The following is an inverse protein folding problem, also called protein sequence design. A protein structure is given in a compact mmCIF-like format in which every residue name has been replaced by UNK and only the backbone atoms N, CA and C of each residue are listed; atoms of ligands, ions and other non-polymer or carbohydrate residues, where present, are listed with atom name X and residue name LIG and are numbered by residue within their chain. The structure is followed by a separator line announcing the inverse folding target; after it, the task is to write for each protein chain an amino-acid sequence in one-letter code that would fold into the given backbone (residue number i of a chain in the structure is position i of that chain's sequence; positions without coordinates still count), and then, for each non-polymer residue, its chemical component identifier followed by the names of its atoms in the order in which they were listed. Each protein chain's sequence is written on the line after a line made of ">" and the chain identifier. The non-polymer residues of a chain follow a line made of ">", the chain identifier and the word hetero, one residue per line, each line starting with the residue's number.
data_IF_769200061697
#
_entry.id   IF_769200061697
#
_cell.length_a   1.000
_cell.length_b   1.000
_cell.length_c   1.000
_cell.angle_alpha   90.00
_cell.angle_beta   90.00
_cell.angle_gamma   90.00
#
_symmetry.space_group_name_H-M   'P 1'
#
loop_
_entity.id
_entity.type
_entity.pdbx_description
1 polymer ?
#
# COMPACT_ATOMS: atom_id res chain seq x y z
N UNK A 1 -34.99 -14.31 -25.04
CA UNK A 1 -35.64 -13.07 -24.05
C UNK A 1 -34.32 -12.05 -23.27
N UNK A 2 -34.43 -10.87 -23.82
CA UNK A 2 -33.47 -9.95 -23.35
C UNK A 2 -33.96 -9.10 -22.25
N UNK A 3 -33.63 -9.03 -21.64
CA UNK A 3 -34.26 -8.35 -20.48
C UNK A 3 -33.13 -7.25 -19.33
N UNK A 4 -33.20 -5.83 -19.36
CA UNK A 4 -32.52 -5.16 -18.76
C UNK A 4 -32.79 -5.03 -17.15
N UNK A 5 -32.13 -5.39 -15.82
CA UNK A 5 -32.28 -5.07 -14.83
C UNK A 5 -31.40 -3.87 -14.48
N UNK A 6 -31.77 -2.99 -13.76
CA UNK A 6 -30.78 -1.87 -12.81
C UNK A 6 -30.60 -2.49 -11.54
N UNK A 7 -29.24 -2.34 -11.47
CA UNK A 7 -28.94 -2.47 -9.60
C UNK A 7 -28.73 -0.92 -9.04
N UNK A 8 -29.15 -0.53 -8.07
CA UNK A 8 -28.38 0.46 -7.43
C UNK A 8 -27.22 0.19 -6.59
N UNK A 9 -26.21 1.03 -6.92
CA UNK A 9 -25.03 0.41 -5.93
C UNK A 9 -24.56 1.44 -5.54
N UNK A 10 -23.76 2.00 -4.41
CA UNK A 10 -22.96 3.13 -4.09
C UNK A 10 -22.27 4.05 -5.15
N UNK A 11 -22.09 3.72 -6.04
CA UNK A 11 -21.33 3.98 -7.00
C UNK A 11 -22.05 4.78 -7.98
N UNK A 12 -23.47 4.39 -8.23
CA UNK A 12 -24.32 5.02 -9.14
C UNK A 12 -25.25 3.80 -9.64
N UNK A 13 -26.02 3.82 -10.61
CA UNK A 13 -27.08 2.41 -11.49
C UNK A 13 -26.12 2.00 -11.92
N UNK A 14 -26.03 0.85 -11.95
CA UNK A 14 -25.57 -0.07 -12.90
C UNK A 14 -26.52 -1.48 -13.86
N UNK A 15 -26.35 -0.71 -14.90
CA UNK A 15 -27.57 -1.83 -15.81
C UNK A 15 -26.97 -3.45 -16.11
N UNK A 16 -27.65 -4.22 -15.89
CA UNK A 16 -26.92 -5.41 -16.53
C UNK A 16 -28.29 -6.25 -17.46
N UNK A 17 -28.06 -6.92 -17.99
CA UNK A 17 -28.72 -7.69 -18.77
C UNK A 17 -28.92 -9.31 -18.41
N UNK A 18 -30.27 -9.68 -18.42
CA UNK A 18 -30.56 -11.43 -18.38
C UNK A 18 -30.90 -11.57 -19.01
N UNK A 19 -30.17 -12.54 -19.93
CA UNK A 19 -30.59 -13.36 -21.27
C UNK A 19 -31.29 -14.67 -20.67
N UNK A 20 -32.33 -14.87 -21.32
CA UNK A 20 -33.15 -16.12 -20.81
C UNK A 20 -33.60 -17.04 -22.28
N UNK A 21 -33.18 -18.02 -22.68
CA UNK A 21 -33.12 -19.18 -23.55
C UNK A 21 -34.27 -20.18 -23.26
N UNK A 22 -35.93 -19.67 -23.41
CA UNK A 22 -37.15 -20.36 -23.38
C UNK A 22 -37.09 -21.78 -24.30
N UNK A 23 -36.49 -21.57 -25.26
CA UNK A 23 -36.71 -23.09 -26.31
C UNK A 23 -35.00 -23.31 -26.11
N UNK A 24 -34.91 -24.32 -26.47
CA UNK A 24 -33.41 -24.88 -27.05
C UNK A 24 -32.24 -24.86 -25.53
N UNK A 25 -32.18 -24.59 -24.51
CA UNK A 25 -31.80 -24.72 -23.63
C UNK A 25 -30.71 -25.80 -22.97
N UNK A 26 -31.70 -27.27 -23.09
CA UNK A 26 -30.49 -28.79 -23.29
C UNK A 26 -29.83 -28.48 -24.17
N UNK A 27 -30.11 -28.11 -25.51
CA UNK A 27 -29.20 -27.90 -26.83
C UNK A 27 -27.98 -27.02 -26.12
N UNK A 28 -28.35 -25.86 -26.05
CA UNK A 28 -27.23 -25.03 -25.35
C UNK A 28 -26.57 -25.52 -24.28
N UNK A 29 -26.92 -26.14 -23.47
CA UNK A 29 -25.87 -26.69 -22.37
C UNK A 29 -25.02 -27.70 -22.67
N UNK A 30 -25.92 -28.77 -23.62
CA UNK A 30 -24.93 -29.69 -23.92
C UNK A 30 -23.87 -29.19 -24.75
N UNK A 31 -24.34 -28.30 -25.84
CA UNK A 31 -23.24 -27.25 -26.69
C UNK A 31 -21.71 -26.75 -26.21
N UNK A 32 -22.37 -26.36 -24.96
CA UNK A 32 -21.63 -25.54 -24.40
C UNK A 32 -20.42 -26.07 -23.00
N UNK A 33 -20.81 -27.64 -23.03
CA UNK A 33 -20.10 -28.52 -22.21
C UNK A 33 -20.55 -28.64 -20.83
N UNK A 34 -21.15 -27.85 -20.17
CA UNK A 34 -22.27 -27.70 -18.77
C UNK A 34 -22.46 -28.31 -18.54
N UNK A 35 -23.45 -30.24 -19.46
CA UNK A 35 -23.62 -31.18 -18.99
C UNK A 35 -23.39 -32.29 -19.10
N UNK A 36 -22.47 -33.05 -18.62
CA UNK A 36 -21.61 -34.66 -18.91
C UNK A 36 -22.24 -35.55 -19.21
N UNK A 37 -22.76 -35.66 -20.61
CA UNK A 37 -23.40 -37.14 -20.91
C UNK A 37 -23.09 -38.65 -20.54
N UNK A 38 -21.77 -37.84 -19.79
CA UNK A 38 -20.98 -39.81 -19.13
C UNK A 38 -21.51 -39.46 -17.60
N UNK A 39 -21.47 -38.73 -17.12
CA UNK A 39 -22.20 -38.80 -15.22
C UNK A 39 -23.42 -38.39 -15.52
N UNK A 40 -24.35 -37.97 -16.34
CA UNK A 40 -25.58 -37.57 -16.75
C UNK A 40 -26.34 -35.83 -15.61
N UNK A 41 -25.08 -35.48 -15.56
CA UNK A 41 -24.84 -34.35 -14.33
C UNK A 41 -24.82 -32.91 -14.73
N UNK A 42 -25.08 -31.94 -14.12
CA UNK A 42 -24.14 -30.35 -14.35
C UNK A 42 -23.06 -30.55 -13.75
N UNK A 43 -22.09 -29.82 -14.69
CA UNK A 43 -20.45 -29.94 -14.68
C UNK A 43 -20.28 -28.59 -13.56
N UNK A 44 -19.97 -28.92 -12.53
CA UNK A 44 -19.43 -27.87 -11.25
C UNK A 44 -18.22 -27.66 -11.98
N UNK A 45 -18.13 -26.38 -12.08
CA UNK A 45 -17.14 -25.26 -12.65
C UNK A 45 -16.86 -25.09 -13.81
N UNK A 46 -15.36 -25.75 -14.72
CA UNK A 46 -15.34 -25.65 -15.74
C UNK A 46 -15.35 -26.94 -16.85
N UNK A 47 -15.78 -27.16 -17.85
CA UNK A 47 -15.71 -28.21 -18.38
C UNK A 47 -14.67 -28.93 -19.10
N UNK A 48 -14.22 -29.71 -18.33
CA UNK A 48 -12.79 -30.63 -18.96
C UNK A 48 -11.96 -29.90 -20.00
N UNK A 49 -12.90 -30.05 -21.79
CA UNK A 49 -12.57 -29.39 -22.55
C UNK A 49 -12.04 -28.21 -22.76
N UNK A 50 -12.33 -27.24 -21.90
CA UNK A 50 -11.86 -26.17 -21.84
C UNK A 50 -10.62 -26.18 -20.85
N UNK A 51 -10.42 -26.75 -19.74
CA UNK A 51 -9.39 -27.06 -18.75
C UNK A 51 -7.77 -27.47 -19.51
N UNK A 52 -8.53 -28.93 -20.12
CA UNK A 52 -7.57 -29.54 -20.90
C UNK A 52 -7.02 -29.02 -22.25
N UNK A 53 -8.17 -27.92 -22.77
CA UNK A 53 -8.45 -27.84 -23.79
C UNK A 53 -7.10 -26.71 -24.61
N UNK A 54 -7.17 -25.86 -25.90
CA UNK A 54 -6.28 -25.23 -26.60
C UNK A 54 -6.37 -24.13 -25.16
N UNK A 55 -5.05 -22.88 -25.63
CA UNK A 55 -4.78 -22.03 -24.90
C UNK A 55 -5.41 -20.52 -25.40
N UNK A 56 -5.87 -20.82 -26.53
CA UNK A 56 -7.16 -20.08 -27.08
C UNK A 56 -8.38 -20.03 -26.31
N UNK A 57 -9.05 -21.71 -26.25
CA UNK A 57 -10.32 -21.59 -25.31
C UNK A 57 -10.31 -21.16 -24.08
N UNK A 58 -9.01 -21.21 -23.31
CA UNK A 58 -8.23 -20.79 -21.59
C UNK A 58 -8.83 -19.22 -21.89
N UNK A 59 -8.22 -18.44 -22.87
CA UNK A 59 -8.09 -17.12 -22.52
C UNK A 59 -9.70 -16.78 -23.06
N UNK A 60 -10.45 -17.46 -23.66
CA UNK A 60 -12.00 -17.16 -24.00
C UNK A 60 -12.54 -17.18 -22.68
N UNK A 61 -12.08 -18.63 -22.08
CA UNK A 61 -12.67 -18.89 -20.57
C UNK A 61 -12.58 -17.62 -19.45
N UNK A 62 -11.36 -17.12 -19.50
CA UNK A 62 -11.24 -16.43 -18.46
C UNK A 62 -11.45 -15.21 -18.68
N UNK A 63 -11.51 -14.63 -20.34
CA UNK A 63 -12.55 -13.41 -20.96
C UNK A 63 -13.97 -13.26 -20.16
N UNK A 64 -14.53 -14.51 -20.70
CA UNK A 64 -15.53 -15.26 -19.96
C UNK A 64 -16.47 -14.91 -18.58
N UNK A 65 -15.53 -15.10 -17.68
CA UNK A 65 -15.55 -15.22 -16.45
C UNK A 65 -15.09 -13.72 -15.46
N UNK A 66 -14.39 -12.87 -16.69
CA UNK A 66 -14.15 -11.61 -16.18
C UNK A 66 -15.01 -10.81 -16.34
N UNK A 67 -15.68 -10.75 -17.32
CA UNK A 67 -17.33 -10.11 -17.99
C UNK A 67 -17.95 -10.31 -16.99
N UNK A 68 -18.56 -11.65 -16.81
CA UNK A 68 -19.46 -12.08 -16.05
C UNK A 68 -19.22 -11.16 -14.71
N UNK A 69 -18.04 -11.30 -13.93
CA UNK A 69 -18.39 -11.66 -12.76
C UNK A 69 -16.89 -10.69 -12.40
N UNK A 70 -15.98 -10.04 -13.07
CA UNK A 70 -14.68 -9.46 -12.99
C UNK A 70 -14.72 -8.64 -12.11
N UNK A 71 -13.54 -7.80 -11.53
CA UNK A 71 -13.35 -6.83 -10.96
C UNK A 71 -11.94 -6.61 -11.31
N UNK A 72 -11.36 -5.34 -11.36
CA UNK A 72 -10.44 -4.36 -11.47
C UNK A 72 -10.11 -3.60 -10.75
N UNK A 73 -9.42 -3.10 -9.97
CA UNK A 73 -8.56 -2.59 -9.22
C UNK A 73 -8.83 -1.13 -9.63
N UNK A 74 -9.09 0.26 -9.04
CA UNK A 74 -8.61 1.36 -9.41
C UNK A 74 -7.09 1.54 -9.80
N UNK A 75 -6.76 2.33 -10.42
CA UNK A 75 -4.91 2.59 -10.98
C UNK A 75 -4.81 3.54 -9.42
N UNK A 76 -4.11 3.19 -9.06
CA UNK A 76 -3.19 4.31 -8.08
C UNK A 76 -3.68 3.41 -6.44
N UNK A 77 -4.36 2.17 -6.62
CA UNK A 77 -4.98 2.00 -5.23
C UNK A 77 -3.73 0.29 -4.95
N UNK A 78 -4.18 -0.66 -4.19
CA UNK A 78 -3.52 -2.14 -4.23
C UNK A 78 -4.15 -2.77 -5.38
N UNK A 79 -3.04 -2.62 -5.94
CA UNK A 79 -3.59 -3.95 -7.80
C UNK A 79 -4.06 -5.28 -6.85
N UNK A 80 -5.43 -5.53 -7.69
CA UNK A 80 -5.49 -6.99 -7.92
C UNK A 80 -6.66 -6.56 -8.97
N UNK A 81 -6.96 -8.14 -9.46
CA UNK A 81 -7.81 -8.60 -10.55
C UNK A 81 -8.32 -9.49 -9.32
N UNK A 82 -9.82 -9.60 -9.72
CA UNK A 82 -10.49 -10.48 -8.81
C UNK A 82 -11.73 -10.88 -9.72
N UNK A 83 -12.40 -12.08 -9.82
CA UNK A 83 -13.69 -13.19 -10.38
C UNK A 83 -13.91 -13.62 -9.13
N UNK A 84 -15.69 -13.07 -9.47
CA UNK A 84 -16.25 -13.65 -7.91
C UNK A 84 -17.03 -15.20 -8.85
N UNK A 85 -16.93 -16.34 -8.49
CA UNK A 85 -16.61 -17.55 -8.44
C UNK A 85 -18.11 -18.23 -8.05
N UNK A 86 -19.28 -18.88 -8.83
CA UNK A 86 -20.32 -19.29 -8.38
C UNK A 86 -20.30 -20.97 -6.99
N UNK A 87 -18.96 -21.62 -7.09
CA UNK A 87 -18.44 -22.48 -6.55
C UNK A 87 -17.17 -22.63 -6.26
N UNK A 88 -16.48 -23.45 -5.43
CA UNK A 88 -14.83 -23.83 -5.54
C UNK A 88 -14.56 -24.00 -6.28
N UNK A 89 -15.23 -25.30 -7.09
CA UNK A 89 -15.03 -26.13 -8.34
C UNK A 89 -14.62 -25.40 -9.38
N UNK A 90 -15.30 -23.90 -9.90
CA UNK A 90 -14.98 -22.88 -10.81
C UNK A 90 -13.49 -22.07 -10.68
N UNK A 91 -13.56 -21.67 -9.05
CA UNK A 91 -12.16 -21.18 -8.40
C UNK A 91 -11.07 -21.74 -9.01
N UNK A 92 -11.24 -23.24 -8.65
CA UNK A 92 -9.84 -24.06 -9.17
C UNK A 92 -9.55 -24.30 -10.60
N UNK A 93 -10.74 -24.41 -11.00
CA UNK A 93 -10.64 -24.79 -12.39
C UNK A 93 -9.92 -23.04 -13.30
N UNK A 94 -10.31 -22.18 -12.77
CA UNK A 94 -9.74 -21.16 -12.62
C UNK A 94 -8.64 -20.41 -12.93
N UNK A 95 -8.01 -21.21 -11.13
CA UNK A 95 -6.63 -21.28 -10.78
C UNK A 95 -5.59 -22.14 -11.87
N UNK A 96 -5.99 -23.52 -12.76
CA UNK A 96 -5.30 -24.05 -12.80
C UNK A 96 -4.97 -23.64 -13.93
N UNK A 97 -6.36 -23.22 -14.61
CA UNK A 97 -6.40 -22.74 -16.19
C UNK A 97 -5.04 -21.10 -16.10
N UNK A 98 -5.21 -21.00 -15.05
CA UNK A 98 -4.36 -19.59 -15.07
C UNK A 98 -2.80 -19.95 -14.95
N UNK A 99 -2.53 -21.03 -14.56
CA UNK A 99 -1.03 -21.57 -14.49
C UNK A 99 -0.83 -22.39 -15.75
N UNK A 100 -1.23 -22.60 -16.51
CA UNK A 100 -1.38 -22.74 -18.05
C UNK A 100 -1.52 -22.01 -18.81
N UNK A 101 -1.19 -20.75 -18.56
CA UNK A 101 -0.97 -19.34 -18.93
C UNK A 101 0.04 -19.23 -18.57
N UNK A 102 0.95 -19.41 -17.70
CA UNK A 102 2.18 -18.72 -17.26
C UNK A 102 2.02 -17.62 -15.88
N UNK A 103 0.59 -17.84 -15.44
CA UNK A 103 0.12 -16.98 -14.46
C UNK A 103 -0.24 -17.38 -12.95
N UNK A 104 0.38 -16.79 -11.90
CA UNK A 104 0.13 -17.02 -10.69
C UNK A 104 -1.23 -16.92 -10.35
N UNK A 105 -2.11 -17.55 -9.80
CA UNK A 105 -3.74 -16.92 -9.29
C UNK A 105 -4.06 -18.16 -7.85
N UNK A 106 -4.70 -16.89 -6.85
CA UNK A 106 -4.87 -17.71 -6.01
C UNK A 106 -6.54 -17.37 -5.56
N UNK A 107 -7.03 -19.00 -5.29
CA UNK A 107 -8.15 -19.02 -4.61
C UNK A 107 -8.38 -18.19 -3.29
N UNK A 108 -9.56 -17.80 -3.52
CA UNK A 108 -9.65 -16.91 -1.86
C UNK A 108 -11.42 -17.01 -1.61
N UNK A 109 -11.78 -17.49 -0.59
CA UNK A 109 -12.81 -16.83 0.24
C UNK A 109 -13.59 -16.14 1.15
N UNK A 110 -14.26 -15.73 0.92
CA UNK A 110 -14.53 -14.44 1.41
C UNK A 110 -15.88 -14.55 1.66
N UNK A 111 -16.31 -14.44 2.92
CA UNK A 111 -17.89 -15.05 3.91
C UNK A 111 -18.31 -15.94 2.95
N UNK A 112 -19.52 -15.77 2.26
CA UNK A 112 -19.80 -16.96 1.66
C UNK A 112 -19.69 -16.94 -0.18
N UNK A 113 -19.10 -16.34 -0.43
CA UNK A 113 -18.35 -16.04 -1.63
C UNK A 113 -16.81 -16.48 -2.08
N UNK A 114 -16.91 -17.76 -3.29
CA UNK A 114 -15.66 -17.86 -3.91
C UNK A 114 -15.11 -17.22 -4.67
N UNK A 115 -13.73 -16.98 -4.69
CA UNK A 115 -13.42 -16.02 -5.64
C UNK A 115 -11.39 -16.66 -6.22
N UNK A 116 -11.26 -16.18 -7.26
CA UNK A 116 -10.02 -16.12 -7.54
C UNK A 116 -9.63 -14.75 -7.80
N UNK A 117 -8.55 -14.69 -7.17
CA UNK A 117 -7.84 -12.93 -7.23
C UNK A 117 -6.03 -13.42 -7.45
N UNK A 118 -5.64 -12.47 -8.83
CA UNK A 118 -4.62 -11.73 -8.67
C UNK A 118 -3.87 -10.37 -8.13
N UNK A 119 -2.70 -10.73 -7.40
CA UNK A 119 -2.52 -9.34 -7.05
C UNK A 119 -1.22 -8.20 -7.10
N UNK A 120 -0.09 -9.77 -8.29
CA UNK A 120 1.11 -9.40 -9.08
C UNK A 120 0.44 -8.25 -10.48
N UNK A 121 1.24 -6.96 -10.34
CA UNK A 121 0.60 -5.81 -10.90
C UNK A 121 1.33 -6.84 -12.64
N UNK A 122 1.99 -7.08 -12.78
CA UNK A 122 2.58 -7.82 -14.29
C UNK A 122 1.86 -9.24 -14.48
N UNK A 123 1.71 -9.85 -13.77
CA UNK A 123 0.42 -10.62 -13.49
C UNK A 123 -1.19 -10.40 -14.31
N UNK A 124 -1.46 -8.99 -14.21
CA UNK A 124 -2.72 -8.39 -14.21
C UNK A 124 -2.87 -8.00 -15.32
N UNK A 125 -1.76 -7.23 -15.92
CA UNK A 125 -1.20 -6.65 -17.15
C UNK A 125 -1.20 -7.60 -18.11
N UNK A 126 -0.44 -9.05 -18.00
CA UNK A 126 -0.59 -10.44 -18.66
C UNK A 126 -1.81 -10.70 -19.08
N UNK A 127 -2.46 -10.80 -18.02
CA UNK A 127 -3.84 -11.60 -18.15
C UNK A 127 -4.97 -11.12 -19.01
N UNK A 128 -4.83 -9.28 -18.62
CA UNK A 128 -5.96 -8.40 -19.56
C UNK A 128 -5.58 -8.74 -21.08
N UNK A 129 -3.98 -8.48 -21.10
CA UNK A 129 -3.31 -8.38 -22.59
C UNK A 129 -3.62 -10.03 -23.05
N UNK A 130 -4.00 -11.44 -22.71
CA UNK A 130 -4.60 -12.62 -22.88
C UNK A 130 -5.87 -12.49 -23.25
N UNK A 131 -6.59 -12.00 -22.54
CA UNK A 131 -8.28 -11.29 -22.59
C UNK A 131 -8.72 -11.27 -23.52
N UNK A 132 -7.96 -10.55 -24.35
CA UNK A 132 -7.72 -9.52 -25.86
C UNK A 132 -8.39 -7.95 -24.94
N UNK A 133 -7.78 -7.20 -23.88
CA UNK A 133 -7.59 -6.07 -23.73
C UNK A 133 -6.46 -5.40 -23.39
N UNK A 134 -5.30 -5.13 -24.75
CA UNK A 134 -4.45 -4.74 -24.58
C UNK A 134 -4.24 -3.49 -24.27
N UNK A 135 -5.56 -2.71 -24.90
CA UNK A 135 -5.74 -0.93 -24.63
C UNK A 135 -5.98 -1.14 -22.78
N UNK A 136 -6.57 -1.22 -22.64
CA UNK A 136 -7.33 -1.29 -20.75
C UNK A 136 -6.06 -1.93 -20.35
N UNK A 137 -5.29 -3.20 -20.85
CA UNK A 137 -3.90 -3.51 -19.94
C UNK A 137 -2.78 -2.23 -19.60
N UNK A 138 -2.47 -1.33 -20.96
CA UNK A 138 -1.70 -0.42 -21.15
C UNK A 138 -1.98 1.16 -20.50
N UNK A 139 -3.45 1.29 -19.97
CA UNK A 139 -3.91 2.65 -19.77
C UNK A 139 -3.75 2.00 -18.47
N UNK A 140 -4.08 0.80 -17.35
CA UNK A 140 -4.11 0.36 -16.64
C UNK A 140 -2.88 0.73 -15.65
N UNK A 141 -1.86 0.08 -16.48
CA UNK A 141 -0.62 0.22 -15.88
C UNK A 141 0.12 1.19 -15.97
N UNK A 142 0.31 2.58 -17.00
CA UNK A 142 0.15 3.62 -16.82
C UNK A 142 -0.31 4.74 -15.31
N UNK A 143 -1.85 4.49 -15.29
CA UNK A 143 -2.39 5.19 -14.15
C UNK A 143 -1.85 4.90 -12.81
N UNK A 144 -1.46 3.32 -12.58
CA UNK A 144 -0.63 2.85 -11.83
C UNK A 144 0.71 3.35 -11.07
N UNK A 145 1.44 3.69 -12.19
CA UNK A 145 2.92 4.12 -12.36
C UNK A 145 3.09 5.50 -12.20
N UNK A 146 1.77 6.23 -12.09
CA UNK A 146 1.58 7.58 -12.11
C UNK A 146 1.73 7.65 -10.62
N UNK A 147 0.25 7.12 -10.24
CA UNK A 147 -0.50 7.21 -9.11
C UNK A 147 0.80 6.63 -7.76
N UNK A 148 1.63 5.49 -8.50
CA UNK A 148 3.03 5.12 -7.31
C UNK A 148 3.86 6.02 -7.28
N UNK A 149 4.15 6.96 -8.19
CA UNK A 149 5.43 7.85 -8.03
C UNK A 149 4.77 9.25 -7.19
N UNK A 150 3.70 9.66 -7.26
CA UNK A 150 2.93 10.20 -6.86
C UNK A 150 2.58 10.31 -5.09
N UNK A 151 2.38 9.02 -4.96
CA UNK A 151 2.67 8.12 -3.69
C UNK A 151 4.14 7.89 -3.03
N UNK A 152 4.98 7.73 -3.64
CA UNK A 152 6.02 7.80 -3.11
C UNK A 152 6.71 9.38 -3.17
N UNK A 153 6.37 10.20 -4.01
CA UNK A 153 6.96 11.83 -3.63
C UNK A 153 6.10 12.32 -2.50
N UNK A 154 5.00 12.06 -1.71
CA UNK A 154 3.94 12.22 -1.08
C UNK A 154 4.71 11.37 0.15
N UNK A 155 4.69 10.55 0.36
CA UNK A 155 5.86 9.78 1.13
C UNK A 155 6.92 10.55 1.85
N UNK A 156 7.92 11.01 1.14
CA UNK A 156 9.16 11.96 1.32
C UNK A 156 8.78 12.93 1.41
N UNK A 157 8.05 13.90 1.36
CA UNK A 157 7.97 15.29 1.45
C UNK A 157 7.19 14.95 3.07
N UNK A 158 6.15 13.92 3.32
CA UNK A 158 5.65 13.80 4.70
C UNK A 158 6.86 13.22 5.71
N UNK A 159 7.52 12.50 5.23
CA UNK A 159 8.85 12.23 6.26
C UNK A 159 9.92 13.32 6.50
N UNK A 160 10.21 14.02 5.41
CA UNK A 160 11.34 14.99 5.49
C UNK A 160 10.77 16.54 6.78
N UNK A 161 8.96 16.92 6.31
CA UNK A 161 8.25 17.79 7.42
C UNK A 161 8.16 17.36 8.66
N UNK A 162 8.02 15.52 9.19
CA UNK A 162 7.94 15.11 10.20
C UNK A 162 9.30 15.04 10.92
N UNK A 163 10.33 14.69 10.33
CA UNK A 163 11.76 15.13 10.91
C UNK A 163 11.89 16.99 11.34
N UNK A 164 12.00 17.38 10.08
CA UNK A 164 11.56 19.23 10.41
C UNK A 164 11.30 19.12 11.68
N UNK A 165 10.00 18.74 11.66
CA UNK A 165 9.09 19.20 13.11
C UNK A 165 9.73 18.31 14.65
N UNK A 166 10.07 17.21 14.22
CA UNK A 166 10.94 16.70 15.77
C UNK A 166 12.44 17.48 15.45
N UNK A 167 13.00 17.80 14.65
CA UNK A 167 14.32 18.46 15.16
C UNK A 167 13.48 19.56 15.37
N UNK A 168 13.01 20.70 15.27
CA UNK A 168 12.68 22.02 15.55
C UNK A 168 12.19 21.56 17.22
N UNK A 169 11.48 20.53 17.73
CA UNK A 169 10.70 20.81 18.70
C UNK A 169 11.50 20.50 19.95
N UNK A 170 12.92 19.72 19.71
CA UNK A 170 14.00 18.74 20.09
C UNK A 170 14.87 20.15 20.31
N UNK A 171 15.16 21.30 19.12
CA UNK A 171 15.45 22.05 19.60
C UNK A 171 15.20 23.20 20.68
N UNK A 172 14.03 23.13 20.33
CA UNK A 172 12.77 24.10 21.24
C UNK A 172 13.22 23.40 22.60
N UNK A 173 12.91 22.69 22.99
CA UNK A 173 12.95 21.53 24.18
C UNK A 173 14.54 21.95 25.11
N UNK A 174 15.76 21.90 23.93
CA UNK A 174 16.94 21.91 24.37
C UNK A 174 17.08 23.58 25.10
N UNK A 175 16.62 24.58 24.26
CA UNK A 175 16.80 26.02 24.82
C UNK A 175 15.81 26.00 26.19
N UNK A 176 15.37 25.69 25.87
CA UNK A 176 14.22 26.20 27.53
C UNK A 176 15.10 25.05 28.43
N UNK A 177 15.85 24.14 29.02
CA UNK A 177 16.57 23.50 29.21
C UNK A 177 18.02 24.11 29.42
N UNK A 178 18.68 24.79 28.62
CA UNK A 178 19.69 25.46 28.58
C UNK A 178 19.46 26.60 29.11
N UNK A 179 18.56 27.11 29.36
CA UNK A 179 17.84 28.54 30.08
C UNK A 179 18.22 28.23 31.41
N UNK A 180 17.68 27.28 31.90
CA UNK A 180 17.21 26.55 32.96
C UNK A 180 18.35 26.13 33.56
N UNK A 181 19.45 26.03 32.84
CA UNK A 181 20.79 25.57 33.43
C UNK A 181 21.68 26.66 33.58
N UNK A 182 21.40 27.76 32.96
CA UNK A 182 22.28 28.64 33.10
C UNK A 182 21.89 29.53 34.69
N UNK A 183 20.46 29.60 34.81
CA UNK A 183 19.45 30.50 36.04
C UNK A 183 20.07 29.81 37.29
N UNK A 184 20.37 28.35 37.12
CA UNK A 184 20.54 27.50 38.53
C UNK A 184 22.19 27.19 38.53
N UNK A 185 22.52 27.43 37.62
CA UNK A 185 24.56 27.56 37.79
C UNK A 185 24.91 28.70 37.74
N UNK A 186 24.45 30.20 37.26
CA UNK A 186 24.96 31.52 37.33
C UNK A 186 26.42 31.56 36.42
N UNK A 187 27.64 32.29 38.00
CA UNK A 187 28.79 32.01 36.78
C UNK A 187 29.92 30.69 36.65
N UNK A 188 28.94 30.08 37.94
CA UNK A 188 30.03 28.30 37.82
C UNK A 188 29.85 27.52 36.42
N UNK A 189 29.75 28.18 35.67
CA UNK A 189 30.40 27.57 34.30
C UNK A 189 31.07 26.92 33.89
N UNK A 190 31.56 25.98 33.62
CA UNK A 190 32.94 25.96 32.60
C UNK A 190 33.28 26.54 30.98
N UNK A 191 34.20 27.11 31.07
CA UNK A 191 33.46 28.27 29.57
C UNK A 191 33.52 27.32 28.27
N UNK A 192 34.22 26.15 28.21
CA UNK A 192 33.69 25.34 26.93
C UNK A 192 32.11 24.47 27.15
N UNK A 193 31.28 24.88 28.20
CA UNK A 193 30.18 24.42 28.48
C UNK A 193 28.94 25.62 28.16
N UNK A 194 29.39 26.21 28.79
CA UNK A 194 28.88 27.90 28.66
C UNK A 194 28.86 28.33 27.23
N UNK A 195 29.98 28.43 26.51
CA UNK A 195 29.79 28.96 25.05
C UNK A 195 28.90 27.79 24.32
N UNK A 196 28.93 26.87 24.64
CA UNK A 196 28.01 25.43 24.06
C UNK A 196 26.43 26.00 24.34
N UNK A 197 25.99 26.30 25.47
CA UNK A 197 24.97 27.06 26.03
C UNK A 197 24.61 28.01 25.39
N UNK A 198 25.12 28.74 25.39
CA UNK A 198 25.36 30.77 24.69
C UNK A 198 24.69 30.26 23.14
N UNK A 199 25.67 29.33 22.21
CA UNK A 199 25.18 29.53 21.00
C UNK A 199 24.35 28.44 20.59
N UNK A 200 23.41 27.42 21.36
CA UNK A 200 22.45 26.91 21.44
C UNK A 200 21.10 28.14 21.30
N UNK A 201 21.15 28.75 22.69
CA UNK A 201 20.26 30.42 22.94
C UNK A 201 20.18 31.22 21.90
N UNK A 202 21.24 31.60 21.02
CA UNK A 202 21.76 32.28 20.11
C UNK A 202 20.85 31.86 18.62
N UNK A 203 20.91 30.35 18.89
CA UNK A 203 20.51 29.89 17.35
C UNK A 203 19.61 28.87 17.74
N UNK A 204 18.42 28.98 18.44
CA UNK A 204 17.54 28.11 18.77
C UNK A 204 16.99 27.56 17.75
N UNK A 205 16.96 27.70 16.42
CA UNK A 205 16.20 27.21 15.54
C UNK A 205 17.63 25.96 14.76
N UNK A 206 18.67 26.03 14.94
CA UNK A 206 19.84 25.27 14.56
C UNK A 206 20.39 24.27 14.87
N UNK A 207 20.11 23.21 13.99
CA UNK A 207 20.52 22.05 14.11
C UNK A 207 21.99 22.36 14.61
N UNK A 208 21.83 20.80 15.69
CA UNK A 208 23.50 20.30 16.40
C UNK A 208 24.63 20.65 15.23
N UNK A 209 24.29 20.30 14.10
CA UNK A 209 25.78 20.04 12.68
C UNK A 209 26.06 21.79 12.46
N UNK A 210 24.60 22.33 12.44
CA UNK A 210 25.17 24.21 12.08
C UNK A 210 25.35 24.72 12.87
N UNK A 211 25.15 24.36 14.65
CA UNK A 211 25.71 24.88 16.00
C UNK A 211 27.39 24.80 16.08
N UNK A 212 28.22 23.14 15.33
CA UNK A 212 29.25 22.80 15.60
C UNK A 212 29.75 23.66 14.31
N UNK A 213 28.90 24.14 12.79
CA UNK A 213 30.08 25.25 12.47
C UNK A 213 30.20 26.41 12.61
N UNK A 214 29.18 27.10 13.34
CA UNK A 214 29.11 27.93 14.15
C UNK A 214 29.88 28.33 15.61
N UNK A 215 30.35 27.02 16.63
CA UNK A 215 31.69 27.60 17.37
C UNK A 215 32.70 27.83 16.38
N UNK A 216 33.36 28.58 17.29
CA UNK A 216 34.70 28.83 17.45
C UNK A 216 35.80 28.51 18.16
N UNK A 217 36.38 27.81 18.04
CA UNK A 217 36.76 26.93 16.98
C UNK A 217 35.51 25.93 16.37
N UNK A 218 35.32 25.81 14.78
CA UNK A 218 34.45 25.13 14.71
C UNK A 218 34.58 23.37 15.28
N UNK A 219 33.48 23.21 16.06
CA UNK A 219 33.25 21.31 16.34
C UNK A 219 32.30 20.37 15.85
N UNK A 220 32.63 19.26 16.19
CA UNK A 220 31.46 18.35 15.81
C UNK A 220 30.15 18.20 16.12
N UNK A 221 28.93 17.44 15.25
CA UNK A 221 27.97 17.83 15.99
C UNK A 221 27.62 17.29 17.35
N UNK A 222 28.38 15.98 17.44
CA UNK A 222 28.86 15.08 18.65
C UNK A 222 29.28 15.80 19.74
N UNK A 223 30.28 16.69 19.19
CA UNK A 223 31.22 17.21 20.28
C UNK A 223 29.85 18.19 20.99
N UNK A 224 29.43 18.99 20.46
CA UNK A 224 28.18 20.09 20.88
C UNK A 224 27.31 19.44 21.59
N UNK A 225 26.92 18.42 21.06
CA UNK A 225 25.82 17.44 22.12
C UNK A 225 26.06 17.28 23.32
N UNK A 226 27.44 16.52 23.08
CA UNK A 226 27.73 16.02 24.39
C UNK A 226 28.26 17.62 25.42
N UNK A 227 28.82 18.81 24.95
CA UNK A 227 29.07 19.92 25.64
C UNK A 227 27.81 19.98 26.17
N UNK A 228 26.31 20.35 25.66
CA UNK A 228 24.92 20.73 26.16
C UNK A 228 24.45 19.70 26.91
N UNK A 229 24.54 18.73 26.64
CA UNK A 229 24.70 17.26 28.19
C UNK A 229 25.32 17.36 29.17
N UNK A 230 26.73 17.73 29.14
CA UNK A 230 27.44 18.08 30.24
C UNK A 230 26.85 19.41 31.39
N UNK A 231 26.68 20.72 30.90
CA UNK A 231 26.22 21.28 30.95
C UNK A 231 24.66 21.09 31.97
N UNK A 232 23.57 20.52 31.26
CA UNK A 232 22.53 20.26 32.10
C UNK A 232 22.52 19.13 33.13
N UNK A 233 23.52 18.24 32.69
CA UNK A 233 24.10 17.27 33.72
C UNK A 233 24.63 18.26 35.44
N UNK A 234 25.34 19.15 34.80
CA UNK A 234 26.37 20.14 35.87
C UNK A 234 25.05 20.63 36.99
N UNK A 235 24.12 21.28 36.06
CA UNK A 235 22.48 21.88 36.72
C UNK A 235 21.97 21.22 37.17
N UNK A 236 21.68 19.45 36.67
CA UNK A 236 20.95 18.85 37.95
C UNK A 236 21.61 18.64 38.79
N UNK A 237 23.10 18.26 39.33
CA UNK A 237 24.17 18.18 40.31
C UNK A 237 23.95 19.42 41.32
N UNK A 238 23.74 20.41 40.78
CA UNK A 238 23.74 21.47 41.55
C UNK A 238 22.55 21.92 42.23
N UNK A 239 21.54 21.38 41.64
CA UNK A 239 20.01 21.21 42.27
C UNK A 239 20.10 20.37 42.96
N UNK A 240 19.96 19.09 42.81
CA UNK A 240 20.15 18.31 44.27
C UNK A 240 20.81 18.75 44.95
N UNK A 241 22.22 19.17 44.81
CA UNK A 241 22.86 19.07 46.06
C UNK A 241 22.22 20.44 46.94
N UNK A 242 21.52 21.47 46.54
CA UNK A 242 20.90 22.65 47.11
C UNK A 242 19.73 22.00 47.58
N UNK A 243 18.85 20.88 47.16
CA UNK A 243 17.84 20.55 47.94
C UNK A 243 18.37 19.69 49.04
N UNK A 244 19.57 18.84 49.05
CA UNK A 244 19.92 18.12 50.31
C UNK A 244 20.87 19.08 51.26
N UNK A 245 20.91 20.77 50.99
CA UNK A 245 21.47 21.45 52.23
C UNK A 245 20.26 21.92 52.65
N UNK A 246 18.69 21.95 52.29
CA UNK A 246 17.79 22.86 52.41
C UNK A 246 16.90 22.18 53.81
#
# INVERSE_FOLDING_TARGET
>A
TFTPVSRQTPAGVVQRFVVRVPKGSAALVLQTGLYSRYTKTMVLGLPSDIINGKIAQIKAAWRGAFLAAGHLSDPGKASYLEIVCPNHEAALALVSTARRLGITAKPRKLRSSERVTLRDPDAIERMLILMGAPHSAREWTGKRSDGEARGKANRLANFDDANMRRSAKAAAEACDKVRQAFEILGDDIPDNLKSAGQLRLDHADASLEQLGRLAEPPITKDAVAGRIRRLLQLAEKTEKARRQAS
#
